data_IF_045097499219
#
_entry.id   IF_045097499219
#
_cell.length_a   1.000
_cell.length_b   1.000
_cell.length_c   1.000
_cell.angle_alpha   90.00
_cell.angle_beta   90.00
_cell.angle_gamma   90.00
#
_symmetry.space_group_name_H-M   'P 1'
#
loop_
_entity.id
_entity.type
_entity.pdbx_description
1 polymer ?
#
# COMPACT_ATOMS: atom_id res chain seq x y z
N UNK A 1 13.45 -27.29 -23.69
CA UNK A 1 11.99 -26.82 -22.93
C UNK A 1 12.57 -26.94 -21.43
N UNK A 2 13.10 -27.83 -21.10
CA UNK A 2 13.36 -27.96 -19.20
C UNK A 2 14.17 -26.53 -18.80
N UNK A 3 14.80 -25.89 -19.62
CA UNK A 3 15.86 -24.86 -18.83
C UNK A 3 14.77 -23.42 -18.99
N UNK A 4 13.83 -23.40 -19.83
CA UNK A 4 12.62 -21.74 -19.52
C UNK A 4 11.45 -22.60 -18.38
N UNK A 5 11.40 -23.65 -18.23
CA UNK A 5 9.88 -24.49 -17.02
C UNK A 5 11.38 -24.22 -15.94
N UNK A 6 12.12 -24.64 -15.84
CA UNK A 6 12.94 -24.29 -14.57
C UNK A 6 13.23 -22.72 -13.62
N UNK A 7 13.23 -21.95 -14.88
CA UNK A 7 13.48 -20.21 -14.73
C UNK A 7 11.96 -20.02 -14.43
N UNK A 8 11.58 -20.42 -15.08
CA UNK A 8 9.20 -20.31 -14.30
C UNK A 8 8.98 -20.16 -13.29
N UNK A 9 9.63 -21.87 -13.08
CA UNK A 9 9.38 -22.32 -11.09
C UNK A 9 10.03 -21.49 -10.64
N UNK A 10 11.11 -20.99 -11.19
CA UNK A 10 11.96 -19.91 -9.95
C UNK A 10 11.20 -18.72 -10.05
N UNK A 11 11.02 -17.79 -10.79
CA UNK A 11 10.16 -16.89 -11.12
C UNK A 11 9.01 -16.51 -9.84
N UNK A 12 8.31 -18.27 -9.92
CA UNK A 12 6.96 -18.21 -9.35
C UNK A 12 7.48 -18.43 -7.55
N UNK A 13 8.30 -19.05 -7.60
CA UNK A 13 8.42 -18.94 -5.87
C UNK A 13 9.25 -17.93 -5.50
N UNK A 14 9.96 -17.22 -6.36
CA UNK A 14 10.67 -15.92 -6.10
C UNK A 14 8.94 -14.77 -5.53
N UNK A 15 8.00 -14.58 -6.75
CA UNK A 15 6.83 -14.09 -6.46
C UNK A 15 6.14 -14.29 -5.45
N UNK A 16 5.93 -15.82 -5.05
CA UNK A 16 5.52 -16.35 -3.78
C UNK A 16 5.62 -16.03 -2.56
N UNK A 17 7.49 -16.47 -2.75
CA UNK A 17 8.26 -15.82 -1.37
C UNK A 17 7.53 -14.12 -0.90
N UNK A 18 7.83 -13.33 -1.70
CA UNK A 18 7.28 -11.96 -1.86
C UNK A 18 6.16 -11.74 -1.25
N UNK A 19 4.65 -12.41 -1.68
CA UNK A 19 4.16 -12.33 -1.07
C UNK A 19 3.99 -12.17 0.44
N UNK A 20 4.22 -13.40 0.74
CA UNK A 20 4.50 -14.21 1.62
C UNK A 20 4.74 -13.66 2.47
N UNK A 21 6.22 -12.48 2.38
CA UNK A 21 7.12 -10.93 3.16
C UNK A 21 6.07 -9.67 2.84
N UNK A 22 5.27 -9.62 1.60
CA UNK A 22 4.00 -9.14 1.55
C UNK A 22 2.72 -8.99 2.70
N UNK A 23 2.15 -10.14 2.67
CA UNK A 23 0.62 -10.48 3.80
C UNK A 23 0.75 -10.99 4.45
N UNK A 24 2.40 -11.57 4.85
CA UNK A 24 2.22 -12.45 6.41
C UNK A 24 2.14 -14.20 5.79
N UNK A 25 2.83 -15.05 6.34
CA UNK A 25 3.35 -15.99 6.19
C UNK A 25 1.63 -16.77 5.84
N UNK A 26 0.60 -16.43 6.85
CA UNK A 26 -0.46 -16.74 7.84
C UNK A 26 -1.67 -16.28 6.47
N UNK A 27 -1.09 -15.35 5.44
CA UNK A 27 -1.85 -15.16 4.88
C UNK A 27 -2.02 -15.24 3.25
N UNK A 28 -1.12 -16.67 3.21
CA UNK A 28 -0.29 -16.78 1.70
C UNK A 28 -0.44 -18.67 2.41
N UNK A 29 -1.55 -19.44 1.87
CA UNK A 29 -1.36 -21.00 2.06
C UNK A 29 -1.49 -21.92 1.06
N UNK A 30 -0.31 -22.79 0.67
CA UNK A 30 -0.09 -23.39 -0.20
C UNK A 30 -1.02 -24.75 0.06
N UNK A 31 -1.69 -25.13 -1.09
CA UNK A 31 -2.51 -26.68 -1.47
C UNK A 31 -2.31 -27.52 -1.24
N UNK A 32 -0.95 -28.25 -0.81
CA UNK A 32 -0.42 -29.45 -0.49
C UNK A 32 1.06 -29.56 -0.27
N UNK A 33 1.19 -30.19 0.87
CA UNK A 33 2.67 -30.97 1.17
C UNK A 33 4.24 -31.33 0.94
N UNK A 34 4.54 -30.43 -0.53
CA UNK A 34 5.68 -30.48 -1.18
C UNK A 34 5.93 -29.25 -2.03
N UNK A 35 6.07 -28.07 -1.20
CA UNK A 35 6.68 -26.98 -1.39
C UNK A 35 6.72 -26.52 -3.12
N UNK A 36 5.16 -26.51 -3.21
CA UNK A 36 5.12 -26.85 -5.00
C UNK A 36 4.15 -25.27 -4.72
N UNK A 37 4.34 -24.05 -5.23
CA UNK A 37 4.20 -23.21 -5.71
C UNK A 37 3.38 -22.69 -6.63
N UNK A 38 2.65 -24.06 -7.72
CA UNK A 38 2.31 -23.77 -8.63
C UNK A 38 0.66 -23.40 -8.32
N UNK A 39 0.18 -23.91 -6.89
CA UNK A 39 -1.17 -23.62 -6.62
C UNK A 39 -1.02 -23.00 -5.42
N UNK A 40 -1.96 -21.51 -4.58
CA UNK A 40 -1.60 -21.16 -3.41
C UNK A 40 -3.02 -20.47 -3.18
N UNK A 41 -3.46 -20.08 -2.11
CA UNK A 41 -4.51 -19.35 -1.68
C UNK A 41 -3.91 -18.09 -1.08
N UNK A 42 -4.35 -17.40 -1.41
CA UNK A 42 -4.37 -16.07 -0.68
C UNK A 42 -5.58 -15.10 -0.16
N UNK A 43 -5.37 -14.88 1.21
CA UNK A 43 -6.14 -14.18 2.28
C UNK A 43 -5.83 -12.39 1.74
N UNK A 44 -6.99 -11.66 1.48
CA UNK A 44 -6.46 -10.26 1.22
C UNK A 44 -7.26 -9.95 2.29
N UNK A 45 -7.05 -9.31 3.35
CA UNK A 45 -7.95 -8.75 4.27
C UNK A 45 -8.35 -7.34 3.25
N UNK A 46 -9.68 -6.71 3.71
CA UNK A 46 -10.22 -5.57 2.96
C UNK A 46 -10.47 -4.47 4.27
N UNK A 47 -9.78 -3.82 4.00
CA UNK A 47 -9.05 -2.60 5.83
C UNK A 47 -10.19 -1.92 5.86
N UNK A 48 -10.53 -1.42 6.73
CA UNK A 48 -11.73 -0.91 7.35
C UNK A 48 -12.91 -1.80 7.43
N UNK A 49 -12.84 -3.49 7.32
CA UNK A 49 -13.86 -3.71 6.95
C UNK A 49 -13.39 -4.88 8.20
N UNK A 50 -14.44 -6.30 8.58
CA UNK A 50 -13.90 -7.59 8.75
C UNK A 50 -14.42 -8.78 7.68
N UNK A 51 -13.79 -7.97 6.77
CA UNK A 51 -14.07 -8.85 5.82
C UNK A 51 -12.86 -9.12 4.76
N UNK A 52 -12.53 -10.52 4.28
CA UNK A 52 -11.52 -10.98 3.82
C UNK A 52 -11.85 -11.46 2.65
N UNK A 53 -11.15 -10.98 1.32
CA UNK A 53 -11.33 -11.76 0.09
C UNK A 53 -10.21 -13.41 0.01
N UNK A 54 -11.12 -14.20 -0.47
CA UNK A 54 -10.03 -15.58 -0.20
C UNK A 54 -9.68 -16.14 -2.31
N UNK A 55 -8.74 -16.13 -2.50
CA UNK A 55 -8.37 -16.33 -3.68
C UNK A 55 -7.27 -17.37 -3.93
N UNK A 56 -7.96 -18.22 -4.94
CA UNK A 56 -6.79 -19.25 -5.17
C UNK A 56 -6.33 -19.17 -6.21
N UNK A 57 -5.09 -19.07 -6.67
CA UNK A 57 -4.11 -19.08 -7.61
C UNK A 57 -3.79 -20.51 -8.07
N UNK A 58 -3.93 -20.58 -9.42
CA UNK A 58 -3.13 -21.35 -10.11
C UNK A 58 -1.98 -21.11 -11.26
N UNK A 59 -1.01 -21.39 -10.76
CA UNK A 59 0.03 -20.81 -12.12
C UNK A 59 0.50 -21.91 -13.02
N UNK A 60 0.24 -21.71 -14.35
CA UNK A 60 0.97 -22.29 -15.56
C UNK A 60 2.46 -22.33 -15.17
N UNK A 61 2.60 -23.55 -16.07
CA UNK A 61 4.33 -24.21 -16.34
C UNK A 61 5.08 -22.98 -17.16
N UNK A 62 4.32 -22.44 -18.11
CA UNK A 62 4.59 -21.36 -18.71
C UNK A 62 4.74 -19.98 -18.16
N UNK A 63 4.06 -19.41 -16.62
CA UNK A 63 3.89 -18.34 -16.37
C UNK A 63 5.53 -18.12 -15.64
N UNK A 64 5.46 -17.03 -15.76
CA UNK A 64 5.19 -15.97 -16.15
C UNK A 64 6.07 -15.59 -17.20
N UNK A 65 6.57 -16.60 -18.56
CA UNK A 65 6.69 -15.91 -19.73
C UNK A 65 5.53 -16.08 -20.55
N UNK A 66 4.77 -17.04 -20.98
CA UNK A 66 3.93 -16.80 -21.49
C UNK A 66 2.24 -16.81 -21.56
N UNK A 67 1.72 -17.49 -20.23
CA UNK A 67 0.59 -18.00 -19.84
C UNK A 67 0.27 -16.85 -18.40
N UNK A 68 -1.26 -16.44 -18.30
CA UNK A 68 -1.02 -15.39 -17.16
C UNK A 68 -1.63 -16.20 -16.22
N UNK A 69 -1.34 -15.96 -14.78
CA UNK A 69 -2.17 -16.83 -13.57
C UNK A 69 -3.44 -17.07 -13.83
N UNK A 70 -4.21 -17.98 -13.39
CA UNK A 70 -5.28 -18.27 -13.49
C UNK A 70 -5.86 -18.36 -11.83
N UNK A 71 -6.86 -17.49 -11.84
CA UNK A 71 -7.44 -17.13 -10.39
C UNK A 71 -8.80 -17.52 -9.68
N UNK A 72 -9.32 -18.02 -8.92
CA UNK A 72 -10.77 -18.44 -8.32
C UNK A 72 -10.98 -18.21 -6.89
N UNK A 73 -12.59 -17.28 -7.01
CA UNK A 73 -13.04 -17.02 -5.87
C UNK A 73 -13.60 -17.94 -4.71
N UNK A 74 -12.59 -17.97 -3.37
CA UNK A 74 -13.11 -18.78 -2.58
C UNK A 74 -14.34 -18.44 -1.88
N UNK A 75 -15.36 -18.96 -1.45
CA UNK A 75 -16.42 -18.62 -0.53
C UNK A 75 -16.91 -17.13 -1.48
N UNK A 76 -17.08 -16.74 -2.34
CA UNK A 76 -17.80 -15.97 -2.99
C UNK A 76 -19.17 -16.03 -3.65
N UNK A 77 -20.12 -15.36 -2.93
CA UNK A 77 -21.78 -15.43 -3.74
C UNK A 77 -21.78 -14.28 -4.80
N UNK A 78 -22.49 -14.66 -5.73
CA UNK A 78 -22.54 -13.65 -6.63
C UNK A 78 -24.33 -13.26 -6.55
N UNK A 79 -23.92 -11.97 -6.21
CA UNK A 79 -25.45 -10.93 -5.67
C UNK A 79 -26.27 -10.64 -7.27
N UNK A 80 -25.94 -11.34 -8.64
CA UNK A 80 -27.10 -11.53 -9.48
C UNK A 80 -26.60 -10.01 -10.17
N UNK A 81 -27.13 -9.76 -11.61
CA UNK A 81 -27.43 -8.10 -12.12
C UNK A 81 -28.91 -7.44 -11.60
N UNK A 82 -28.24 -6.46 -10.96
CA UNK A 82 -29.19 -5.05 -9.85
C UNK A 82 -30.07 -5.14 -10.71
N UNK A 83 -30.65 -4.94 -12.20
CA UNK A 83 -31.12 -4.82 -12.80
C UNK A 83 -32.74 -5.65 -12.23
N UNK A 84 -32.93 -6.99 -12.26
CA UNK A 84 -33.90 -7.53 -11.92
C UNK A 84 -34.73 -7.98 -11.43
N UNK A 85 -33.97 -7.44 -9.96
CA UNK A 85 -34.52 -7.84 -8.33
C UNK A 85 -34.30 -6.91 -7.20
N UNK A 86 -35.54 -6.37 -7.34
CA UNK A 86 -35.83 -5.44 -6.05
C UNK A 86 -35.94 -5.55 -4.98
N UNK A 87 -35.77 -7.18 -4.74
CA UNK A 87 -35.83 -7.45 -3.42
C UNK A 87 -35.05 -8.33 -3.18
N UNK A 88 -33.70 -7.93 -3.08
CA UNK A 88 -32.58 -8.57 -1.98
C UNK A 88 -32.66 -7.20 -0.47
N UNK A 89 -33.69 -6.59 -0.36
CA UNK A 89 -33.53 -6.12 0.80
C UNK A 89 -33.45 -7.27 2.09
N UNK A 90 -32.37 -7.27 2.81
CA UNK A 90 -32.17 -7.51 4.00
C UNK A 90 -32.12 -9.51 4.65
N UNK A 91 -30.96 -10.04 4.10
CA UNK A 91 -30.73 -11.23 5.58
C UNK A 91 -28.88 -10.68 5.21
N UNK A 92 -28.44 -11.17 6.50
CA UNK A 92 -27.36 -10.72 6.99
C UNK A 92 -26.14 -12.05 5.99
N UNK A 93 -25.14 -11.24 5.90
CA UNK A 93 -23.84 -12.20 5.44
C UNK A 93 -23.37 -12.34 7.09
N UNK A 94 -23.56 -13.93 7.31
CA UNK A 94 -22.95 -14.32 7.94
C UNK A 94 -21.54 -14.07 7.88
N UNK A 95 -20.21 -13.52 8.83
CA UNK A 95 -19.30 -13.31 9.43
C UNK A 95 -18.46 -13.73 8.48
N UNK A 96 -17.90 -12.74 7.49
CA UNK A 96 -16.12 -13.21 6.66
C UNK A 96 -16.68 -13.17 5.13
N UNK A 97 -18.01 -13.39 4.24
CA UNK A 97 -18.09 -13.83 3.06
C UNK A 97 -18.07 -12.53 2.21
N UNK A 98 -17.29 -12.24 1.18
CA UNK A 98 -17.57 -11.21 -0.09
C UNK A 98 -18.60 -11.61 -0.98
N UNK A 99 -19.02 -10.89 -1.41
CA UNK A 99 -20.14 -11.34 -1.93
C UNK A 99 -20.26 -9.78 -3.54
N UNK A 100 -19.67 -10.24 -4.42
CA UNK A 100 -19.13 -9.55 -5.48
C UNK A 100 -20.33 -9.57 -6.37
N UNK A 101 -20.93 -8.46 -6.96
CA UNK A 101 -21.48 -7.95 -8.13
C UNK A 101 -21.00 -8.42 -9.75
N UNK A 102 -21.96 -9.18 -10.64
CA UNK A 102 -21.28 -9.34 -11.38
C UNK A 102 -20.43 -8.23 -12.22
N UNK A 103 -20.99 -7.17 -11.91
CA UNK A 103 -19.45 -5.78 -12.87
C UNK A 103 -18.56 -6.17 -12.12
N UNK A 104 -18.46 -5.88 -10.50
CA UNK A 104 -17.13 -6.04 -9.99
C UNK A 104 -16.39 -7.09 -10.30
N UNK A 105 -16.88 -8.37 -10.68
CA UNK A 105 -15.84 -9.53 -11.16
C UNK A 105 -15.83 -9.28 -12.74
N UNK A 106 -16.25 -8.64 -13.41
CA UNK A 106 -15.90 -8.44 -14.55
C UNK A 106 -14.27 -7.62 -14.39
N UNK A 107 -15.04 -5.84 -14.11
CA UNK A 107 -13.59 -5.11 -13.34
C UNK A 107 -12.35 -5.84 -13.15
N UNK A 108 -12.70 -6.56 -11.89
CA UNK A 108 -11.66 -7.69 -11.43
C UNK A 108 -11.02 -8.40 -12.44
N UNK A 109 -11.55 -9.43 -13.32
CA UNK A 109 -10.74 -9.98 -14.12
C UNK A 109 -10.37 -9.01 -15.25
N UNK A 110 -10.73 -8.07 -15.79
CA UNK A 110 -10.38 -7.39 -17.23
C UNK A 110 -9.00 -6.40 -16.58
N UNK A 111 -9.06 -6.29 -15.16
CA UNK A 111 -7.66 -5.61 -14.73
C UNK A 111 -6.23 -6.40 -14.60
N UNK A 112 -6.47 -8.02 -14.55
CA UNK A 112 -5.44 -8.83 -14.43
C UNK A 112 -5.10 -9.07 -15.73
N UNK A 113 -5.93 -8.72 -16.58
CA UNK A 113 -5.40 -9.09 -17.97
C UNK A 113 -5.07 -7.94 -18.28
N UNK A 114 -5.44 -6.47 -18.52
CA UNK A 114 -4.83 -5.27 -18.53
C UNK A 114 -3.23 -5.05 -18.07
N UNK A 115 -3.17 -5.64 -16.90
CA UNK A 115 -1.73 -5.87 -16.23
C UNK A 115 -0.78 -6.80 -16.50
N UNK A 116 -1.38 -7.89 -17.12
CA UNK A 116 -1.06 -9.02 -18.24
C UNK A 116 -0.62 -9.06 -19.34
N UNK A 117 -1.03 -7.69 -19.88
CA UNK A 117 -0.54 -7.53 -21.06
C UNK A 117 0.56 -6.31 -21.00
N UNK A 118 0.65 -5.76 -20.05
CA UNK A 118 1.58 -5.09 -19.75
C UNK A 118 3.20 -5.65 -19.72
N UNK A 119 4.19 -5.28 -20.21
CA UNK A 119 5.43 -6.59 -19.78
C UNK A 119 6.34 -6.24 -18.67
N UNK A 120 5.68 -4.81 -18.21
CA UNK A 120 6.10 -4.50 -17.12
C UNK A 120 6.41 -5.07 -15.90
N UNK A 121 4.66 -5.69 -15.87
CA UNK A 121 4.38 -6.65 -14.75
C UNK A 121 4.14 -8.37 -14.66
N UNK A 122 4.73 -8.92 -15.44
CA UNK A 122 4.92 -10.44 -16.24
C UNK A 122 5.06 -11.46 -14.80
N UNK A 123 6.82 -10.55 -14.08
CA UNK A 123 7.30 -11.12 -12.97
C UNK A 123 6.88 -11.14 -11.42
N UNK A 124 5.80 -10.13 -11.89
CA UNK A 124 5.05 -9.66 -10.49
C UNK A 124 3.39 -9.34 -11.08
N UNK A 125 3.12 -9.98 -11.08
CA UNK A 125 1.61 -9.52 -11.94
C UNK A 125 0.52 -9.75 -10.91
N UNK A 126 0.72 -10.99 -10.29
CA UNK A 126 -0.18 -11.51 -8.98
C UNK A 126 0.24 -10.11 -8.10
N UNK A 127 1.18 -10.00 -7.77
CA UNK A 127 1.38 -8.81 -6.53
C UNK A 127 0.79 -7.37 -6.96
N UNK A 128 1.07 -7.27 -8.44
CA UNK A 128 0.61 -5.73 -8.74
C UNK A 128 -1.09 -5.84 -9.01
N UNK A 129 -1.65 -6.76 -8.89
CA UNK A 129 -2.84 -7.27 -8.96
C UNK A 129 -3.75 -7.27 -8.11
N UNK A 130 -2.97 -8.12 -7.33
CA UNK A 130 -3.54 -8.21 -5.34
C UNK A 130 -3.60 -6.63 -5.11
N UNK A 131 -2.41 -5.98 -5.10
CA UNK A 131 -2.33 -4.76 -4.59
C UNK A 131 -3.68 -3.44 -5.01
N UNK A 132 -3.60 -3.62 -6.31
CA UNK A 132 -5.18 -3.17 -6.89
C UNK A 132 -6.63 -3.80 -6.77
N UNK A 133 -6.62 -5.08 -6.45
CA UNK A 133 -8.12 -5.46 -5.86
C UNK A 133 -8.24 -5.20 -4.22
N UNK A 134 -7.03 -4.96 -3.63
CA UNK A 134 -7.47 -4.53 -2.07
C UNK A 134 -8.36 -3.14 -2.21
N UNK A 135 -7.43 -1.85 -3.27
CA UNK A 135 -8.12 -1.12 -3.28
C UNK A 135 -9.35 -0.99 -3.85
N UNK A 136 -10.01 -1.52 -5.10
CA UNK A 136 -10.63 -1.83 -5.60
C UNK A 136 -11.82 -1.70 -4.73
N UNK A 137 -11.26 -3.18 -3.99
CA UNK A 137 -12.13 -3.41 -2.81
C UNK A 137 -12.98 -2.68 -1.93
N UNK A 138 -11.53 -1.80 -1.34
CA UNK A 138 -11.57 -1.12 -0.20
C UNK A 138 -13.19 0.33 -1.10
N UNK A 139 -12.56 0.26 -1.92
CA UNK A 139 -13.83 1.93 -2.80
C UNK A 139 -15.27 1.53 -3.30
N UNK A 140 -15.01 -0.15 -4.01
CA UNK A 140 -16.40 -0.19 -4.74
C UNK A 140 -17.23 -1.68 -3.98
N UNK A 141 -16.44 -2.06 -3.11
CA UNK A 141 -17.24 -2.89 -2.22
C UNK A 141 -17.91 -2.17 -0.83
N UNK A 142 -19.49 -2.38 -0.74
CA UNK A 142 -20.37 -2.18 -0.18
C UNK A 142 -20.64 -2.03 1.36
N UNK A 143 -19.84 -1.16 2.25
CA UNK A 143 -19.56 -0.76 3.68
C UNK A 143 -20.67 -2.10 4.27
N UNK A 144 -20.04 -2.64 5.40
CA UNK A 144 -21.10 -4.38 6.30
C UNK A 144 -21.99 -2.88 6.78
N UNK A 145 -23.31 -3.04 6.68
CA UNK A 145 -24.12 -2.21 7.27
C UNK A 145 -24.46 -2.68 8.59
N UNK A 146 -24.09 -1.68 9.30
CA UNK A 146 -24.26 -2.39 11.05
C UNK A 146 -26.06 -2.72 11.42
N UNK A 147 -25.90 -4.02 11.67
CA UNK A 147 -27.08 -4.81 12.57
C UNK A 147 -27.96 -3.76 12.78
N UNK A 148 -28.85 -2.89 12.20
CA UNK A 148 -30.05 -2.18 12.88
C UNK A 148 -30.57 -2.65 13.76
N UNK A 149 -30.56 -2.36 15.21
CA UNK A 149 -30.98 -2.91 16.45
C UNK A 149 -32.67 -3.06 16.22
N UNK A 150 -32.92 -4.41 16.05
CA UNK A 150 -34.28 -4.51 16.03
C UNK A 150 -35.07 -4.09 17.26
N UNK A 151 -36.03 -3.01 17.00
CA UNK A 151 -37.34 -2.41 17.56
C UNK A 151 -37.36 -3.08 18.77
N UNK A 152 -37.14 -2.91 19.72
CA UNK A 152 -38.01 -3.59 21.57
C UNK A 152 -39.34 -3.67 21.00
N UNK A 153 -39.77 -4.38 20.40
CA UNK A 153 -41.26 -4.56 20.40
C UNK A 153 -42.06 -4.42 21.80
N UNK A 154 -43.01 -3.19 21.70
CA UNK A 154 -44.21 -3.17 22.30
C UNK A 154 -44.00 -3.02 23.97
N UNK A 155 -44.01 -1.51 24.78
CA UNK A 155 -44.67 -1.69 25.82
C UNK A 155 -45.35 0.15 25.64
N UNK A 156 -46.71 -0.12 25.18
CA UNK A 156 -47.34 1.17 26.19
C UNK A 156 -47.70 2.26 25.69
N UNK A 157 -48.40 3.00 24.16
CA UNK A 157 -49.29 4.03 24.44
C UNK A 157 -49.34 5.35 24.58
N UNK A 158 -49.32 6.15 24.08
CA UNK A 158 -49.95 7.34 23.83
C UNK A 158 -48.99 8.98 23.52
N UNK A 159 -49.31 9.69 22.63
CA UNK A 159 -49.92 10.90 23.31
C UNK A 159 -48.56 11.78 22.22
N UNK A 160 -48.73 12.08 20.74
CA UNK A 160 -48.06 13.75 20.23
C UNK A 160 -48.45 15.05 21.45
N UNK A 161 -47.74 16.39 21.11
CA UNK A 161 -46.50 16.43 21.24
C UNK A 161 -46.76 18.04 22.04
N UNK A 162 -45.50 18.58 22.73
CA UNK A 162 -45.62 20.10 23.05
C UNK A 162 -44.27 20.35 22.91
N UNK A 163 -44.16 21.53 22.26
CA UNK A 163 -42.92 23.01 23.08
C UNK A 163 -43.54 23.40 23.80
N UNK A 164 -42.30 23.78 25.14
CA UNK A 164 -42.22 24.99 25.34
C UNK A 164 -41.27 25.64 25.67
N UNK A 165 -40.21 26.98 25.96
CA UNK A 165 -39.27 27.23 26.08
C UNK A 165 -39.44 27.62 27.47
N UNK A 166 -37.32 28.60 27.68
CA UNK A 166 -37.59 29.25 28.75
C UNK A 166 -36.36 28.39 29.90
N UNK A 167 -34.95 28.63 29.54
CA UNK A 167 -34.29 30.62 29.93
C UNK A 167 -34.42 30.33 31.26
N UNK A 168 -33.26 30.90 31.64
CA UNK A 168 -32.35 31.68 32.90
C UNK A 168 -31.33 30.74 33.56
N UNK A 169 -30.19 30.68 34.37
CA UNK A 169 -29.17 31.75 34.59
C UNK A 169 -28.71 31.37 35.64
N UNK A 170 -26.97 32.08 35.77
CA UNK A 170 -26.13 32.44 36.49
C UNK A 170 -24.64 31.84 36.68
N UNK A 171 -23.89 32.50 36.39
CA UNK A 171 -22.12 33.33 37.14
C UNK A 171 -21.84 32.23 37.46
N UNK A 172 -20.30 32.30 37.69
CA UNK A 172 -19.53 33.48 37.45
C UNK A 172 -18.11 33.28 37.63
N UNK A 173 -17.19 33.18 37.46
CA UNK A 173 -15.68 33.74 38.18
C UNK A 173 -14.62 32.58 38.19
N UNK A 174 -13.25 32.79 38.75
CA UNK A 174 -12.24 33.40 37.75
C UNK A 174 -10.88 32.82 37.86
N UNK A 175 -10.16 32.91 36.89
CA UNK A 175 -8.93 33.36 37.21
C UNK A 175 -7.95 31.94 37.40
N UNK A 176 -6.95 31.39 36.82
CA UNK A 176 -5.24 32.21 37.17
C UNK A 176 -4.55 31.68 36.05
N UNK A 177 -3.33 32.35 35.46
CA UNK A 177 -2.30 32.56 35.04
C UNK A 177 -1.11 32.10 35.70
N UNK A 178 -0.05 30.90 34.60
CA UNK A 178 0.87 30.95 35.18
C UNK A 178 1.93 30.23 34.06
N UNK A 179 2.14 30.82 33.14
CA UNK A 179 3.90 31.66 33.28
C UNK A 179 4.80 30.44 32.31
N UNK A 180 4.72 30.49 30.71
CA UNK A 180 5.90 30.39 30.24
C UNK A 180 7.15 30.82 31.04
N UNK A 181 8.64 30.17 31.32
CA UNK A 181 9.62 30.28 30.94
C UNK A 181 10.60 29.05 31.76
N UNK A 182 11.27 28.13 30.71
CA UNK A 182 12.64 27.91 30.90
C UNK A 182 13.34 27.39 29.75
N UNK A 183 13.81 27.99 29.15
CA UNK A 183 15.14 27.57 28.32
C UNK A 183 15.84 27.09 29.12
N UNK A 184 16.36 25.89 28.73
CA UNK A 184 17.68 25.21 29.16
C UNK A 184 18.37 24.52 27.78
N UNK A 185 18.96 25.44 27.17
CA UNK A 185 20.34 24.81 25.80
C UNK A 185 21.09 23.24 26.36
N UNK A 186 20.87 22.11 25.76
CA UNK A 186 21.15 21.35 25.42
C UNK A 186 22.03 20.77 24.21
N UNK A 187 22.73 21.70 24.42
CA UNK A 187 24.23 21.12 23.01
C UNK A 187 24.53 19.94 23.03
N UNK A 188 22.98 18.83 22.46
CA UNK A 188 23.53 17.64 21.74
C UNK A 188 24.39 18.26 20.47
N UNK A 189 25.64 16.86 20.84
CA UNK A 189 26.38 17.20 19.51
C UNK A 189 26.01 16.93 18.65
N UNK A 190 26.08 17.72 17.41
CA UNK A 190 25.38 17.41 16.19
C UNK A 190 26.52 16.40 15.78
N UNK A 191 25.88 15.03 15.04
CA UNK A 191 26.08 14.43 13.86
C UNK A 191 26.38 15.22 13.11
N UNK A 192 27.27 15.08 12.08
CA UNK A 192 27.19 15.67 10.66
C UNK A 192 26.13 15.07 9.87
N UNK A 193 25.44 15.74 9.57
CA UNK A 193 24.03 15.79 8.96
C UNK A 193 24.54 15.19 7.26
N UNK A 194 24.15 13.73 6.86
CA UNK A 194 24.15 13.25 5.88
C UNK A 194 23.63 13.87 4.82
N UNK A 195 24.48 13.99 3.88
CA UNK A 195 24.10 14.65 2.43
C UNK A 195 22.41 14.29 1.98
N UNK A 196 21.87 14.97 1.43
CA UNK A 196 20.46 14.31 0.73
C UNK A 196 20.60 14.47 -0.71
N UNK A 197 20.75 13.25 -1.43
CA UNK A 197 20.35 13.26 -2.69
C UNK A 197 19.14 13.37 -3.51
N UNK A 198 19.03 14.29 -4.05
CA UNK A 198 17.45 14.50 -4.62
C UNK A 198 17.84 14.41 -6.07
N UNK A 199 16.63 13.43 -6.45
CA UNK A 199 15.99 13.05 -8.22
C UNK A 199 15.56 14.22 -9.38
N UNK A 200 15.34 14.00 -10.29
CA UNK A 200 14.85 15.06 -11.33
C UNK A 200 13.27 14.68 -10.90
N UNK A 201 12.73 16.10 -11.29
CA UNK A 201 11.09 15.35 -11.30
C UNK A 201 10.69 15.47 -12.32
N UNK A 202 9.41 14.10 -11.67
CA UNK A 202 8.34 13.27 -12.80
C UNK A 202 7.44 13.96 -12.83
N UNK A 203 6.95 14.21 -13.58
CA UNK A 203 5.77 14.97 -13.72
C UNK A 203 4.84 14.13 -14.42
N UNK A 204 2.77 13.95 -13.96
CA UNK A 204 1.87 13.54 -14.66
C UNK A 204 0.70 14.05 -14.28
N UNK A 205 -0.30 14.50 -15.35
CA UNK A 205 -1.34 14.94 -15.27
C UNK A 205 -1.09 16.18 -14.20
N UNK A 206 0.00 17.08 -14.22
CA UNK A 206 0.48 18.11 -13.50
C UNK A 206 0.56 17.69 -11.98
N UNK A 207 0.81 16.41 -11.62
CA UNK A 207 1.18 16.04 -10.48
C UNK A 207 2.62 16.02 -10.22
N UNK A 208 3.71 16.16 -9.70
CA UNK A 208 5.17 16.07 -9.57
C UNK A 208 5.36 15.93 -8.46
N UNK A 209 6.66 14.82 -8.77
CA UNK A 209 7.08 13.93 -8.09
C UNK A 209 8.58 14.08 -7.62
N UNK A 210 9.26 14.20 -6.56
CA UNK A 210 10.48 14.10 -6.25
C UNK A 210 11.29 13.38 -5.64
N UNK A 211 11.90 12.32 -5.66
CA UNK A 211 12.71 11.10 -4.63
C UNK A 211 13.80 12.36 -3.74
N UNK A 212 13.92 11.83 -2.57
CA UNK A 212 15.14 11.92 -1.84
C UNK A 212 15.82 11.19 -1.21
N UNK A 213 17.11 11.09 -1.08
CA UNK A 213 17.82 9.84 -0.59
C UNK A 213 18.86 10.33 0.23
N UNK A 214 19.29 9.84 1.32
CA UNK A 214 20.34 10.01 2.21
C UNK A 214 20.64 8.61 3.18
N UNK A 215 22.23 8.58 3.75
CA UNK A 215 22.40 7.39 4.53
C UNK A 215 21.96 8.36 6.08
N UNK A 216 21.43 6.78 6.92
CA UNK A 216 21.13 6.71 7.62
C UNK A 216 21.80 6.12 8.54
N UNK A 217 22.08 6.35 9.57
CA UNK A 217 22.83 5.14 10.50
C UNK A 217 21.72 4.62 12.16
N UNK A 218 20.76 5.47 12.44
CA UNK A 218 20.27 5.73 13.80
C UNK A 218 18.37 6.40 13.61
N UNK A 219 17.79 6.49 14.12
CA UNK A 219 16.08 6.89 13.95
C UNK A 219 16.75 8.09 14.38
N UNK A 220 17.56 8.60 14.91
CA UNK A 220 17.98 10.15 15.50
C UNK A 220 18.06 10.42 13.57
N UNK A 221 19.10 10.37 13.04
CA UNK A 221 19.63 10.50 11.46
C UNK A 221 18.21 10.55 10.78
N UNK A 222 17.02 9.56 10.65
CA UNK A 222 16.10 9.61 9.88
C UNK A 222 15.02 11.13 10.30
N UNK A 223 15.19 11.52 11.99
CA UNK A 223 14.32 12.42 11.81
C UNK A 223 15.46 13.72 11.83
N UNK A 224 16.77 13.63 11.79
CA UNK A 224 17.65 14.84 11.26
C UNK A 224 17.50 14.81 9.91
N UNK A 225 16.90 14.42 9.17
CA UNK A 225 17.25 13.98 7.42
C UNK A 225 15.52 14.45 7.47
N UNK A 226 14.50 14.41 7.78
CA UNK A 226 13.29 14.69 7.76
C UNK A 226 13.18 16.42 7.86
N UNK A 227 13.87 16.87 8.83
CA UNK A 227 13.94 18.38 9.54
C UNK A 227 14.23 18.81 8.58
N UNK A 228 15.67 18.60 8.02
CA UNK A 228 16.64 19.65 6.79
C UNK A 228 15.54 19.51 5.65
N UNK A 229 14.91 18.55 5.39
CA UNK A 229 13.85 18.30 3.69
C UNK A 229 12.68 19.61 4.14
N UNK A 230 12.47 19.52 4.99
CA UNK A 230 11.09 20.14 6.26
C UNK A 230 11.61 21.79 5.79
N UNK A 231 12.65 21.97 6.07
CA UNK A 231 13.17 23.59 5.90
C UNK A 231 12.91 24.30 4.67
N UNK A 232 12.98 23.58 3.83
CA UNK A 232 12.06 23.83 2.65
C UNK A 232 10.97 23.85 2.82
N UNK A 233 10.49 25.29 2.57
CA UNK A 233 8.86 25.45 2.34
C UNK A 233 8.22 24.85 1.12
N UNK A 234 8.81 24.81 0.32
CA UNK A 234 7.82 24.03 -0.85
C UNK A 234 8.02 22.37 -0.61
N UNK A 235 8.67 21.68 0.32
CA UNK A 235 8.30 20.45 0.61
C UNK A 235 7.48 20.56 2.21
N UNK A 236 7.52 21.37 2.91
CA UNK A 236 6.91 21.16 4.23
C UNK A 236 5.75 21.51 3.39
N UNK A 237 5.27 22.40 2.01
CA UNK A 237 4.21 22.67 1.58
C UNK A 237 3.21 21.37 1.11
N UNK A 238 3.71 20.36 0.25
CA UNK A 238 3.85 19.15 -0.23
C UNK A 238 2.55 18.62 0.26
N UNK A 239 2.05 18.23 -0.94
CA UNK A 239 0.72 17.41 -0.69
C UNK A 239 0.68 15.93 0.40
N UNK A 240 2.19 14.97 -0.05
CA UNK A 240 2.48 14.20 0.47
C UNK A 240 4.18 14.21 0.64
N UNK A 241 4.47 13.41 1.71
CA UNK A 241 6.41 13.46 1.50
C UNK A 241 6.36 11.59 2.20
N UNK A 242 6.04 11.07 1.62
CA UNK A 242 6.10 9.56 2.14
C UNK A 242 7.62 9.33 1.96
N UNK A 243 7.69 8.09 3.14
CA UNK A 243 9.27 7.89 3.43
C UNK A 243 8.94 6.43 3.45
N UNK A 244 10.04 5.60 3.59
CA UNK A 244 10.34 4.83 4.01
C UNK A 244 12.32 4.41 4.60
N UNK A 245 12.64 3.79 5.75
CA UNK A 245 14.02 3.66 5.56
C UNK A 245 14.69 2.10 6.17
N UNK A 246 15.83 1.61 5.95
CA UNK A 246 16.09 0.70 6.19
C UNK A 246 17.27 0.67 6.98
N UNK A 247 17.57 0.25 8.31
CA UNK A 247 18.69 0.49 9.06
C UNK A 247 19.96 -0.52 9.74
N UNK A 248 20.88 -1.03 9.14
CA UNK A 248 21.35 -1.91 9.88
C UNK A 248 22.42 -1.74 11.53
N UNK A 249 21.45 -2.62 12.33
CA UNK A 249 22.03 -2.42 13.92
C UNK A 249 23.04 -3.22 13.79
N UNK A 250 24.28 -2.45 14.78
CA UNK A 250 25.10 -3.14 15.26
C UNK A 250 25.33 -4.78 15.69
N UNK A 251 23.56 -5.36 15.95
CA UNK A 251 23.76 -6.50 16.51
C UNK A 251 23.34 -7.58 15.26
N UNK A 252 23.55 -6.90 13.80
CA UNK A 252 23.04 -7.68 13.06
C UNK A 252 21.38 -7.38 12.43
N UNK A 253 20.94 -6.87 13.44
CA UNK A 253 19.43 -6.88 12.73
C UNK A 253 19.00 -5.75 11.91
N UNK A 254 17.56 -5.88 11.04
CA UNK A 254 17.52 -4.32 10.30
C UNK A 254 16.24 -3.45 11.39
N UNK A 255 16.72 -2.40 11.35
CA UNK A 255 15.40 -1.40 11.87
C UNK A 255 14.98 -0.80 10.33
N UNK A 256 13.93 -1.08 10.42
CA UNK A 256 13.12 -0.49 8.84
C UNK A 256 11.36 0.23 9.29
N UNK A 257 11.25 1.13 8.88
CA UNK A 257 9.75 2.00 9.16
C UNK A 257 9.81 2.76 7.93
N UNK A 258 8.12 2.58 7.83
CA UNK A 258 7.66 3.64 6.56
C UNK A 258 6.08 4.57 7.36
N UNK A 259 6.04 5.56 6.15
CA UNK A 259 5.09 6.41 6.34
C UNK A 259 4.32 6.99 5.04
N UNK A 260 3.26 6.56 5.27
CA UNK A 260 2.34 6.92 3.49
C UNK A 260 2.17 8.47 4.10
N UNK A 261 2.34 9.25 4.71
CA UNK A 261 2.03 10.99 4.47
C UNK A 261 0.55 11.38 3.99
N UNK A 262 0.03 9.84 4.18
CA UNK A 262 -1.82 10.13 3.85
C UNK A 262 -1.75 9.90 2.57
N UNK A 263 -0.67 9.66 1.84
CA UNK A 263 -0.77 8.49 0.16
C UNK A 263 -0.63 7.02 0.48
N UNK A 264 -1.77 6.98 0.71
CA UNK A 264 -2.42 5.13 1.12
C UNK A 264 -1.51 4.36 0.55
N UNK A 265 -0.99 3.52 1.41
CA UNK A 265 -0.04 2.27 0.60
C UNK A 265 1.14 2.80 0.32
N UNK A 266 1.43 3.90 0.02
CA UNK A 266 2.89 4.15 -1.02
C UNK A 266 4.44 4.40 0.05
N UNK A 267 4.24 3.90 1.48
CA UNK A 267 5.43 4.09 2.19
C UNK A 267 5.72 2.43 2.47
N UNK A 268 5.04 1.60 2.60
CA UNK A 268 5.17 0.09 2.45
C UNK A 268 5.98 -0.63 1.45
N UNK A 269 5.23 0.27 0.40
CA UNK A 269 5.72 0.27 -1.43
C UNK A 269 7.40 0.64 -1.37
N UNK A 270 7.58 2.13 -0.46
CA UNK A 270 8.65 2.36 -1.22
C UNK A 270 9.67 1.28 0.29
N UNK A 271 9.37 1.01 1.16
CA UNK A 271 9.90 0.35 2.28
C UNK A 271 10.52 -1.12 1.46
N UNK A 272 9.57 -1.67 0.83
CA UNK A 272 9.65 -2.78 -0.55
C UNK A 272 10.55 -2.50 -1.25
N UNK A 273 10.33 -1.14 -1.59
CA UNK A 273 11.55 -1.15 -3.10
C UNK A 273 12.88 -0.99 -2.44
N UNK A 274 13.20 -0.48 -1.10
CA UNK A 274 14.88 -0.92 -0.58
C UNK A 274 14.50 -2.09 -0.24
N UNK A 275 13.89 -3.22 -0.12
CA UNK A 275 13.95 -4.26 0.05
C UNK A 275 14.56 -5.11 -0.83
N UNK A 276 13.92 -4.74 -2.35
CA UNK A 276 14.03 -5.47 -3.31
C UNK A 276 15.24 -5.06 -4.08
N UNK A 277 16.08 -4.42 -3.85
CA UNK A 277 17.19 -3.42 -3.92
C UNK A 277 18.10 -3.93 -2.95
N UNK A 278 17.90 -4.55 -2.27
CA UNK A 278 19.20 -4.70 -0.73
C UNK A 278 19.58 -3.56 -0.79
N UNK A 279 18.99 -2.44 -0.47
CA UNK A 279 19.79 -1.12 0.34
C UNK A 279 19.22 -0.48 1.71
N UNK A 280 20.45 -1.05 2.54
CA UNK A 280 20.17 -0.38 3.80
C UNK A 280 21.23 0.53 4.12
N UNK A 281 20.83 1.16 5.07
CA UNK A 281 21.68 2.24 6.19
C UNK A 281 21.16 3.59 4.80
N UNK A 282 19.99 3.41 4.77
CA UNK A 282 19.46 4.54 3.83
C UNK A 282 18.11 4.97 4.26
N UNK A 283 17.64 5.96 3.64
CA UNK A 283 16.07 6.36 3.38
C UNK A 283 15.96 6.89 2.66
N UNK A 284 14.50 6.98 1.96
CA UNK A 284 14.64 7.87 1.19
C UNK A 284 12.87 8.05 1.29
N UNK A 285 12.70 9.62 1.00
CA UNK A 285 11.20 10.23 0.89
C UNK A 285 11.21 10.95 -0.46
N UNK A 286 10.08 10.39 -0.99
CA UNK A 286 9.08 11.09 -2.20
C UNK A 286 8.54 11.95 -1.89
N UNK A 287 8.94 13.41 -2.07
CA UNK A 287 7.84 14.47 -1.92
C UNK A 287 7.13 14.78 -3.53
N UNK A 288 5.23 14.42 -3.06
CA UNK A 288 4.47 14.54 -4.24
C UNK A 288 3.65 15.95 -4.11
N UNK A 289 3.75 17.03 -5.21
CA UNK A 289 2.42 17.60 -5.01
C UNK A 289 1.35 17.31 -6.00
N UNK A 290 0.08 17.37 -5.22
CA UNK A 290 -0.83 16.88 -6.34
C UNK A 290 -1.52 18.17 -7.38
N UNK A 291 -1.74 17.62 -8.43
CA UNK A 291 -1.86 18.61 -9.73
C UNK A 291 -3.32 18.75 -10.24
N UNK A 292 -4.43 18.14 -9.19
CA UNK A 292 -5.92 18.33 -9.33
C UNK A 292 -6.41 17.09 -9.80
N UNK A 293 -5.57 15.92 -10.10
CA UNK A 293 -6.20 14.94 -11.23
C UNK A 293 -5.81 13.47 -10.13
N UNK A 294 -6.82 12.73 -9.78
CA UNK A 294 -6.13 11.40 -9.33
C UNK A 294 -5.43 10.53 -10.10
N UNK A 295 -4.40 10.21 -10.14
CA UNK A 295 -3.78 9.21 -10.78
C UNK A 295 -4.22 7.77 -10.91
N UNK A 296 -4.87 7.46 -9.51
CA UNK A 296 -5.06 6.29 -9.37
C UNK A 296 -4.04 5.40 -9.09
N UNK A 297 -3.60 3.93 -9.77
CA UNK A 297 -2.22 3.28 -9.75
C UNK A 297 -1.17 3.95 -10.17
N UNK A 298 -1.71 4.42 -11.12
CA UNK A 298 -0.25 5.11 -11.87
C UNK A 298 0.52 6.31 -11.25
N UNK A 299 0.35 6.78 -9.65
CA UNK A 299 1.38 7.15 -8.98
C UNK A 299 2.21 6.67 -8.42
N UNK A 300 1.72 5.37 -8.21
CA UNK A 300 2.98 4.25 -7.34
C UNK A 300 4.31 3.75 -8.48
N UNK A 301 4.06 3.79 -9.87
CA UNK A 301 5.07 4.04 -10.57
C UNK A 301 5.87 5.08 -10.53
N UNK A 302 5.40 6.46 -10.46
CA UNK A 302 5.97 7.75 -10.26
C UNK A 302 6.58 7.92 -8.60
N UNK A 303 6.14 6.99 -8.18
CA UNK A 303 6.93 7.43 -6.74
C UNK A 303 8.10 6.42 -6.66
N UNK A 304 8.01 4.74 -6.85
CA UNK A 304 8.82 4.04 -7.44
C UNK A 304 9.77 4.72 -7.99
N UNK A 305 9.97 5.50 -9.23
CA UNK A 305 10.83 5.91 -10.11
C UNK A 305 11.38 7.09 -9.16
N UNK A 306 10.83 7.88 -9.03
CA UNK A 306 11.27 9.27 -7.63
C UNK A 306 12.67 8.55 -6.98
N UNK A 307 12.38 7.40 -6.24
CA UNK A 307 12.65 7.21 -5.12
C UNK A 307 14.18 6.57 -5.57
N UNK A 308 13.67 5.63 -6.77
CA UNK A 308 14.95 4.99 -7.43
C UNK A 308 15.98 6.36 -8.41
N UNK A 309 15.67 7.05 -8.75
CA UNK A 309 16.23 8.13 -9.37
C UNK A 309 17.13 8.90 -7.85
N UNK A 310 16.90 8.99 -7.02
CA UNK A 310 17.45 9.76 -5.96
C UNK A 310 18.46 8.56 -5.05
N UNK A 311 18.16 7.33 -5.31
CA UNK A 311 19.29 6.23 -4.85
C UNK A 311 20.01 6.03 -5.41
N UNK A 312 19.94 6.37 -7.04
CA UNK A 312 20.93 6.31 -7.96
C UNK A 312 21.81 7.46 -7.86
N UNK A 313 21.44 8.63 -7.55
CA UNK A 313 21.70 9.76 -7.88
C UNK A 313 22.94 9.55 -6.53
N UNK A 314 22.38 9.06 -5.47
CA UNK A 314 23.61 9.18 -4.28
C UNK A 314 24.27 7.39 -4.57
N UNK A 315 24.12 7.43 -5.47
CA UNK A 315 25.43 5.92 -5.68
C UNK A 315 24.61 4.80 -4.44
N UNK A 316 23.71 4.65 -4.04
CA UNK A 316 23.04 3.71 -3.12
C UNK A 316 22.54 2.54 -3.59
N UNK A 317 23.07 2.33 -4.85
CA UNK A 317 22.55 1.00 -5.79
C UNK A 317 23.77 0.45 -6.39
N UNK A 318 24.13 -0.69 -5.69
CA UNK A 318 25.39 -1.50 -6.06
C UNK A 318 25.53 -1.67 -7.41
N UNK A 319 26.85 -2.45 -7.90
CA UNK A 319 26.44 -3.01 -9.16
C UNK A 319 25.84 -3.86 -9.62
N UNK A 320 25.15 -4.79 -8.79
CA UNK A 320 24.32 -6.27 -9.03
C UNK A 320 23.27 -5.08 -9.30
N UNK A 321 22.83 -4.49 -9.48
CA UNK A 321 21.59 -3.50 -10.28
C UNK A 321 21.76 -3.03 -11.46
N UNK A 322 23.02 -2.71 -11.70
CA UNK A 322 23.90 -2.12 -13.32
C UNK A 322 23.46 -3.29 -14.10
N UNK A 323 23.90 -4.62 -13.77
CA UNK A 323 24.44 -5.55 -14.48
C UNK A 323 23.12 -6.61 -14.94
N UNK A 324 21.81 -5.92 -14.26
CA UNK A 324 20.17 -6.80 -14.67
C UNK A 324 19.89 -5.97 -15.95
N UNK A 325 20.09 -4.25 -16.36
CA UNK A 325 19.46 -4.04 -17.20
C UNK A 325 20.36 -3.93 -18.01
N UNK A 326 21.77 -4.09 -18.25
CA UNK A 326 22.75 -3.76 -19.53
C UNK A 326 21.82 -5.64 -20.33
N UNK A 327 21.52 -6.57 -19.60
CA UNK A 327 21.37 -7.44 -20.45
C UNK A 327 20.18 -7.67 -21.05
N UNK A 328 19.17 -6.80 -20.75
CA UNK A 328 18.04 -6.58 -21.83
C UNK A 328 18.45 -5.77 -23.18
N UNK A 329 19.21 -5.09 -23.28
CA UNK A 329 19.72 -3.97 -24.38
C UNK A 329 20.65 -4.61 -25.66
N UNK A 330 20.85 -5.94 -26.09
CA UNK A 330 21.55 -6.21 -27.28
C UNK A 330 20.65 -7.32 -27.74
N UNK A 331 20.11 -6.97 -28.75
CA UNK A 331 19.90 -8.09 -29.86
C UNK A 331 18.74 -7.97 -30.95
N UNK A 332 19.00 -6.80 -31.57
CA UNK A 332 18.45 -6.69 -32.79
C UNK A 332 19.16 -6.10 -33.50
N UNK A 333 20.06 -6.78 -34.39
CA UNK A 333 20.58 -6.40 -35.81
C UNK A 333 19.89 -7.47 -36.97
#
# INVERSE_FOLDING_TARGET
MDGAIETNRQRQRDEFIALQAIFGESAVETSNTRDDTSSFMLHIPIDNTKAQADICFHLPDTYPSDDPPVFEWIGAHDMGNSAENPVATGYMYVQRQLALSSNMRIDIEQELHRMWAEDVYKDVVIFAWVSWLSEYLETHWPQPIEPIPLPKDNEGTSGYPQQTKNQYDGDTEESSKDTYNNCATNTKSFNPISEIFTGTPLEMKKSVFIGHAAHVKSAEDVQNVLSVLMENKKIAQATHNIMAYRIRMENGSISQDNDDDGETAAGKRLGHLLQLLEVENTMVVVTRWFGGTHLGPDRFKLINNAARQALETGGFLGDIATEKVKHGSNSRK
#
